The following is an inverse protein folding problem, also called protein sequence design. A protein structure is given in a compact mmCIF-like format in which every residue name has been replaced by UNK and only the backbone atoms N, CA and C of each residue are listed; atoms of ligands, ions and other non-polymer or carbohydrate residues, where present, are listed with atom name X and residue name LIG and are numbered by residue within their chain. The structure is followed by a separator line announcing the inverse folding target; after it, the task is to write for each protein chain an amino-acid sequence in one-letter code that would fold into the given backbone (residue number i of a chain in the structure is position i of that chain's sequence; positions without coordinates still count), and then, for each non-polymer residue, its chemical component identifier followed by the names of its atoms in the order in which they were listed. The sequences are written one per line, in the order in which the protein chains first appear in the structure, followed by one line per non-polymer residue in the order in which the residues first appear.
data_IF_116535376289
#
_entry.id   IF_116535376289
#
_cell.length_a   1.000
_cell.length_b   1.000
_cell.length_c   1.000
_cell.angle_alpha   90.00
_cell.angle_beta   90.00
_cell.angle_gamma   90.00
#
_symmetry.space_group_name_H-M   'P 1'
#
loop_
_entity.id
_entity.type
_entity.pdbx_description
1 polymer ?
#
# COMPACT_ATOMS: atom_id res chain seq x y z
N UNK A 1 21.60 -13.51 -7.14
CA UNK A 1 22.00 -13.60 -5.69
C UNK A 1 22.25 -12.49 -4.84
N UNK A 2 23.12 -11.22 -5.43
CA UNK A 2 23.30 -9.93 -5.10
C UNK A 2 22.02 -9.21 -4.86
N UNK A 3 20.97 -9.40 -5.30
CA UNK A 3 20.07 -8.64 -5.02
C UNK A 3 19.29 -8.94 -4.23
N UNK A 4 18.91 -10.34 -3.96
CA UNK A 4 18.29 -10.98 -2.79
C UNK A 4 18.98 -10.50 -1.36
N UNK A 5 19.92 -10.77 -1.68
CA UNK A 5 21.14 -10.25 -0.46
C UNK A 5 21.27 -8.65 0.15
N UNK A 6 20.82 -7.91 -1.12
CA UNK A 6 20.58 -6.55 -0.67
C UNK A 6 18.91 -6.25 0.03
N UNK A 7 18.03 -7.22 -0.50
CA UNK A 7 17.05 -7.11 0.37
C UNK A 7 16.83 -7.45 1.89
N UNK A 8 17.63 -8.35 1.91
CA UNK A 8 17.75 -9.16 3.22
C UNK A 8 18.39 -8.28 4.20
N UNK A 9 19.48 -7.59 3.78
CA UNK A 9 20.62 -6.31 4.46
C UNK A 9 19.19 -5.19 4.92
N UNK A 10 18.82 -4.60 3.96
CA UNK A 10 18.09 -3.75 4.36
C UNK A 10 17.25 -4.13 5.24
N UNK A 11 16.25 -5.24 4.77
CA UNK A 11 15.14 -5.45 6.02
C UNK A 11 15.79 -5.78 7.84
N UNK A 12 17.10 -6.18 7.32
CA UNK A 12 17.78 -6.29 8.86
C UNK A 12 18.07 -4.49 9.48
N UNK A 13 18.74 -4.04 8.30
CA UNK A 13 18.74 -2.77 9.09
C UNK A 13 17.45 -2.10 9.74
N UNK A 14 16.38 -2.36 8.80
CA UNK A 14 15.04 -1.57 8.89
C UNK A 14 14.08 -2.07 10.48
N UNK A 15 14.89 -3.28 10.62
CA UNK A 15 14.11 -3.72 12.37
C UNK A 15 15.50 -3.33 13.07
N UNK A 16 16.62 -3.20 12.95
CA UNK A 16 17.22 -2.43 13.74
C UNK A 16 17.35 -1.24 14.10
N UNK A 17 16.73 -0.70 12.98
CA UNK A 17 16.68 1.13 13.24
C UNK A 17 14.96 1.04 14.49
N UNK A 18 14.43 0.32 14.00
CA UNK A 18 13.06 -0.02 14.70
C UNK A 18 13.05 -0.32 16.26
N UNK A 19 14.01 -1.17 16.80
CA UNK A 19 14.82 -1.46 17.87
C UNK A 19 15.26 -0.55 18.75
N UNK A 20 16.51 -0.09 17.61
CA UNK A 20 17.30 1.10 18.56
C UNK A 20 15.91 2.57 18.55
N UNK A 21 15.42 2.89 17.88
CA UNK A 21 13.89 3.82 17.57
C UNK A 21 13.37 3.67 18.97
N UNK A 22 12.84 2.35 19.91
CA UNK A 22 12.14 2.40 20.97
C UNK A 22 13.43 2.06 21.99
N UNK A 23 14.34 1.52 22.17
CA UNK A 23 15.47 1.67 22.93
C UNK A 23 15.61 3.09 23.50
N UNK A 24 15.99 4.07 22.56
CA UNK A 24 16.10 5.24 22.41
C UNK A 24 15.54 5.99 22.83
N UNK A 25 14.07 5.88 22.60
CA UNK A 25 12.50 6.55 23.19
C UNK A 25 12.45 6.08 24.63
N UNK A 26 12.81 4.61 25.09
CA UNK A 26 13.15 4.71 26.24
C UNK A 26 13.61 5.08 27.06
N UNK A 27 15.01 5.67 27.18
CA UNK A 27 15.96 6.05 27.61
C UNK A 27 16.25 7.85 27.50
N UNK A 28 15.00 8.48 26.77
CA UNK A 28 14.50 9.62 26.71
C UNK A 28 14.47 9.82 28.11
N UNK A 29 14.41 11.39 28.45
CA UNK A 29 13.49 12.15 29.61
C UNK A 29 12.52 12.54 29.25
N UNK A 30 11.43 11.96 28.27
CA UNK A 30 10.34 12.66 27.83
C UNK A 30 9.50 12.28 28.97
N UNK A 31 8.01 12.52 29.27
CA UNK A 31 7.21 12.23 29.98
C UNK A 31 6.71 10.95 29.38
N UNK A 32 5.85 10.15 30.43
CA UNK A 32 5.59 9.01 29.79
C UNK A 32 4.46 8.58 28.72
N UNK A 33 3.44 9.80 29.28
CA UNK A 33 2.41 9.77 27.94
C UNK A 33 2.59 10.40 26.98
N UNK A 34 3.92 11.40 26.58
CA UNK A 34 4.50 11.49 25.44
C UNK A 34 5.37 10.41 24.78
N UNK A 35 6.05 9.54 25.28
CA UNK A 35 6.58 8.35 24.91
C UNK A 35 5.32 7.52 24.41
N UNK A 36 4.16 7.22 24.56
CA UNK A 36 3.15 6.09 24.22
C UNK A 36 2.95 6.78 22.62
N UNK A 37 3.04 8.07 22.75
CA UNK A 37 2.49 8.64 21.47
C UNK A 37 3.87 8.09 20.06
N UNK A 38 4.89 8.30 20.90
CA UNK A 38 6.20 8.19 19.64
C UNK A 38 6.27 6.59 19.81
N UNK A 39 5.77 5.58 20.68
CA UNK A 39 5.87 3.90 20.65
C UNK A 39 4.61 3.36 19.26
N UNK A 40 3.51 4.25 19.80
CA UNK A 40 2.49 4.09 18.86
C UNK A 40 2.98 4.09 17.12
N UNK A 41 3.19 5.68 17.05
CA UNK A 41 3.74 5.94 15.80
C UNK A 41 4.81 4.84 14.79
N UNK A 42 5.97 4.78 15.88
CA UNK A 42 7.12 3.31 15.27
C UNK A 42 6.19 2.18 15.34
N UNK A 43 5.05 1.66 15.63
CA UNK A 43 4.58 0.49 14.93
C UNK A 43 3.28 0.78 14.14
N UNK A 44 2.64 2.04 14.12
CA UNK A 44 1.52 2.04 13.19
C UNK A 44 1.94 2.32 12.23
N UNK A 45 2.88 3.14 11.75
CA UNK A 45 3.48 3.14 10.21
C UNK A 45 3.58 1.80 9.50
N UNK A 46 4.61 0.76 9.93
CA UNK A 46 4.75 -0.21 9.10
C UNK A 46 3.53 -0.93 9.21
N UNK A 47 2.42 -1.12 10.14
CA UNK A 47 1.53 -1.86 10.39
C UNK A 47 0.13 -1.04 9.44
N UNK A 48 0.06 -0.11 9.48
CA UNK A 48 -0.75 1.50 8.43
C UNK A 48 -0.30 0.77 6.72
N UNK A 49 1.39 0.67 6.44
CA UNK A 49 1.31 0.06 5.07
C UNK A 49 1.04 -1.55 4.74
N UNK A 50 1.28 -2.02 5.55
CA UNK A 50 1.18 -3.73 5.30
C UNK A 50 -0.41 -3.75 5.30
N UNK A 51 -1.67 -3.02 6.13
CA UNK A 51 -2.74 -2.89 6.20
C UNK A 51 -3.26 -2.23 4.42
N UNK A 52 -2.63 -0.78 3.97
CA UNK A 52 -3.23 -0.89 2.79
C UNK A 52 -2.85 -1.79 1.74
N UNK A 53 -1.56 -2.84 1.99
CA UNK A 53 -1.04 -3.17 0.93
C UNK A 53 -2.03 -4.70 0.86
N UNK A 54 -2.46 -5.24 2.40
CA UNK A 54 -3.59 -6.49 2.49
C UNK A 54 -4.37 -6.35 1.98
N UNK A 55 -4.99 -4.77 2.42
CA UNK A 55 -6.74 -4.36 1.30
C UNK A 55 -6.44 -4.59 -0.10
N UNK A 56 -5.64 -3.98 -0.39
CA UNK A 56 -4.91 -4.15 -1.83
C UNK A 56 -5.26 -5.24 -2.07
N UNK A 57 -4.34 -5.97 -1.30
CA UNK A 57 -4.49 -7.75 -2.36
C UNK A 57 -5.58 -8.33 -2.26
N UNK A 58 -6.29 -8.37 -1.37
CA UNK A 58 -7.49 -9.09 -0.82
C UNK A 58 -8.77 -8.78 -1.41
N UNK A 59 -8.91 -7.10 -0.98
CA UNK A 59 -10.54 -6.43 -1.64
C UNK A 59 -10.48 -6.14 -2.71
N UNK A 60 -9.24 -5.00 -3.24
CA UNK A 60 -9.16 -4.27 -4.34
C UNK A 60 -8.99 -5.05 -5.61
N UNK A 61 -7.47 -5.63 -5.46
CA UNK A 61 -7.04 -6.51 -6.67
C UNK A 61 -8.01 -7.54 -7.17
N UNK A 62 -9.14 -8.50 -6.78
CA UNK A 62 -9.83 -9.46 -7.09
C UNK A 62 -11.05 -9.08 -7.71
N UNK A 63 -11.57 -7.79 -7.11
CA UNK A 63 -12.41 -6.53 -7.86
C UNK A 63 -12.71 -5.92 -9.06
N UNK A 64 -11.32 -5.83 -9.33
CA UNK A 64 -10.62 -5.18 -10.47
C UNK A 64 -10.18 -6.09 -11.60
N UNK A 65 -10.02 -7.24 -11.31
CA UNK A 65 -9.66 -8.29 -12.09
C UNK A 65 -11.28 -8.95 -12.01
N UNK A 66 -12.10 -8.57 -11.77
CA UNK A 66 -13.55 -8.87 -12.14
C UNK A 66 -14.23 -8.20 -12.90
N UNK A 67 -13.93 -7.10 -13.23
CA UNK A 67 -14.61 -5.86 -13.78
C UNK A 67 -13.49 -5.78 -15.14
N UNK A 68 -12.71 -6.13 -15.09
CA UNK A 68 -11.54 -5.73 -16.45
C UNK A 68 -10.74 -7.33 -16.25
N UNK A 69 -11.06 -8.23 -17.18
CA UNK A 69 -9.77 -9.79 -17.11
C UNK A 69 -8.64 -9.37 -17.71
N UNK A 70 -9.11 -8.10 -19.02
CA UNK A 70 -7.19 -8.02 -19.25
C UNK A 70 -6.51 -6.76 -18.78
N UNK A 71 -6.68 -6.66 -17.49
CA UNK A 71 -6.15 -5.62 -16.70
C UNK A 71 -4.87 -6.45 -15.89
N UNK A 72 -3.59 -5.66 -16.31
CA UNK A 72 -2.56 -5.99 -15.59
C UNK A 72 -1.62 -5.03 -14.88
N UNK A 73 -1.19 -4.88 -13.84
CA UNK A 73 -0.90 -3.58 -13.14
C UNK A 73 0.60 -3.51 -13.23
N UNK A 74 1.26 -4.81 -14.19
CA UNK A 74 2.44 -4.63 -14.26
C UNK A 74 2.78 -4.46 -15.73
N UNK A 75 1.94 -4.03 -16.29
CA UNK A 75 1.99 -3.56 -18.27
C UNK A 75 1.67 -1.72 -18.03
N UNK A 76 3.15 -1.00 -18.41
CA UNK A 76 2.99 0.23 -18.73
C UNK A 76 1.93 0.35 -19.62
N UNK A 77 1.09 1.49 -19.45
CA UNK A 77 0.04 2.00 -20.20
C UNK A 77 -1.72 1.23 -20.18
N UNK A 78 -1.42 0.66 -19.05
CA UNK A 78 -2.69 0.16 -18.45
C UNK A 78 -3.73 0.99 -17.39
N UNK A 79 -3.23 2.17 -17.12
CA UNK A 79 -3.71 3.02 -16.47
C UNK A 79 -5.45 3.91 -16.56
N UNK A 80 -5.56 3.57 -17.83
CA UNK A 80 -6.94 4.03 -17.97
C UNK A 80 -7.67 3.00 -19.03
N UNK A 81 -7.88 1.71 -18.69
CA UNK A 81 -9.12 0.94 -18.73
C UNK A 81 -10.10 1.10 -18.72
N UNK A 82 -10.62 2.06 -19.16
CA UNK A 82 -12.81 3.13 -18.58
C UNK A 82 -13.24 1.11 -18.30
N UNK A 83 -13.99 0.93 -17.21
CA UNK A 83 -14.78 0.73 -16.44
C UNK A 83 -15.65 -0.28 -17.44
N UNK A 84 -15.89 -1.65 -17.76
CA UNK A 84 -16.99 -1.96 -19.14
C UNK A 84 -18.86 -1.11 -18.67
N UNK A 85 -18.78 -0.91 -17.28
CA UNK A 85 -19.78 -0.49 -17.24
C UNK A 85 -19.77 1.46 -17.48
N UNK A 86 -19.06 1.66 -16.88
CA UNK A 86 -18.81 3.27 -18.07
C UNK A 86 -19.00 3.30 -19.26
N UNK A 87 -18.20 2.50 -20.30
CA UNK A 87 -17.94 1.96 -21.62
C UNK A 87 -19.93 2.20 -22.13
N UNK A 88 -20.25 1.49 -21.35
CA UNK A 88 -22.16 0.99 -21.96
C UNK A 88 -22.68 2.55 -21.64
N UNK A 89 -22.64 3.25 -20.38
CA UNK A 89 -23.25 4.31 -20.06
C UNK A 89 -23.16 5.20 -21.46
N UNK A 90 -22.04 5.54 -21.84
CA UNK A 90 -21.39 6.56 -22.57
C UNK A 90 -21.74 6.41 -24.57
N UNK A 91 -22.21 4.98 -24.67
CA UNK A 91 -22.95 4.47 -25.43
C UNK A 91 -24.61 5.00 -25.67
N UNK A 92 -24.75 5.14 -24.69
CA UNK A 92 -26.20 5.02 -25.00
C UNK A 92 -26.41 6.90 -24.96
N UNK A 93 -25.79 7.58 -23.85
CA UNK A 93 -25.49 8.92 -24.17
C UNK A 93 -25.22 9.14 -25.60
N UNK A 94 -24.81 8.86 -26.58
CA UNK A 94 -24.07 9.28 -27.87
C UNK A 94 -24.73 8.43 -29.19
N UNK A 95 -26.13 8.10 -28.53
CA UNK A 95 -26.94 6.99 -28.94
C UNK A 95 -28.36 8.43 -28.99
N UNK A 96 -28.66 9.26 -28.96
CA UNK A 96 -29.54 9.92 -29.48
C UNK A 96 -29.33 11.81 -29.98
N UNK A 97 -29.16 11.32 -31.69
CA UNK A 97 -29.29 12.32 -32.16
C UNK A 97 -30.62 13.04 -32.64
N UNK A 98 -31.50 13.77 -32.86
CA UNK A 98 -33.22 13.78 -33.45
C UNK A 98 -32.58 13.82 -34.98
#
# INVERSE_FOLDING_TARGET
MLESALWWIVSILVVAVMVWSVISLLRSPLEPQRRIVWVVAIFLLPVLGSLVWAWWRLYYYPRRKAETPNWDPNRPGTGHVVPRRLRADHRQHGAWKP
#
